data_IF_834672147424
#
_entry.id   IF_834672147424
#
_cell.length_a   1.000
_cell.length_b   1.000
_cell.length_c   1.000
_cell.angle_alpha   90.00
_cell.angle_beta   90.00
_cell.angle_gamma   90.00
#
_symmetry.space_group_name_H-M   'P 1'
#
loop_
_entity.id
_entity.type
_entity.pdbx_description
1 polymer ?
#
# COMPACT_ATOMS: atom_id res chain seq x y z
N UNK A 1 -0.25 -9.80 -2.37
CA UNK A 1 -2.05 -9.66 -2.87
C UNK A 1 -2.78 -9.05 -2.07
N UNK A 2 -3.46 -8.38 -1.28
CA UNK A 2 -4.38 -8.29 -0.07
C UNK A 2 -5.99 -8.46 -0.79
N UNK A 3 -6.34 -9.63 -0.11
CA UNK A 3 -7.36 -10.48 -0.35
C UNK A 3 -8.61 -9.48 -0.27
N UNK A 4 -9.46 -8.52 0.72
CA UNK A 4 -10.09 -8.32 1.31
C UNK A 4 -11.29 -9.06 1.38
N UNK A 5 -12.76 -8.98 1.33
CA UNK A 5 -13.76 -9.54 1.52
C UNK A 5 -14.29 -10.08 0.11
N UNK A 6 -14.35 -11.25 -0.37
CA UNK A 6 -14.61 -12.13 -1.10
C UNK A 6 -15.68 -11.70 -1.89
N UNK A 7 -16.23 -11.05 -3.04
CA UNK A 7 -17.13 -11.09 -3.72
C UNK A 7 -17.60 -9.43 -3.60
N UNK A 8 -16.64 -8.70 -3.13
CA UNK A 8 -16.93 -6.93 -2.31
C UNK A 8 -15.78 -6.08 -3.10
N UNK A 9 -16.45 -6.11 -4.63
CA UNK A 9 -15.52 -4.81 -5.37
C UNK A 9 -15.43 -3.56 -5.06
N UNK A 10 -14.67 -2.47 -5.88
CA UNK A 10 -14.53 -1.10 -5.31
C UNK A 10 -15.87 -0.60 -5.20
N UNK A 11 -16.79 -0.98 -6.11
CA UNK A 11 -18.06 0.04 -6.51
C UNK A 11 -19.00 -0.27 -5.11
N UNK A 12 -19.04 -1.77 -4.70
CA UNK A 12 -20.22 -1.51 -3.27
C UNK A 12 -18.75 -1.49 -1.94
N UNK A 13 -17.36 -1.26 -2.06
CA UNK A 13 -17.04 -1.21 -1.04
C UNK A 13 -16.61 0.69 -0.95
N UNK A 14 -16.89 1.30 -2.42
CA UNK A 14 -17.05 2.99 -1.91
C UNK A 14 -18.53 3.31 -1.50
N UNK A 15 -19.10 2.69 -2.13
CA UNK A 15 -20.41 2.92 -1.75
C UNK A 15 -20.84 2.74 -0.12
N UNK A 16 -20.06 1.59 0.50
CA UNK A 16 -20.25 1.70 2.01
C UNK A 16 -19.24 2.47 3.01
N UNK A 17 -18.45 2.61 2.65
CA UNK A 17 -17.69 3.69 2.91
C UNK A 17 -17.65 5.69 2.59
N UNK A 18 -18.94 5.42 1.91
CA UNK A 18 -19.17 6.56 1.25
C UNK A 18 -20.50 7.29 2.60
N UNK A 19 -21.19 6.11 3.19
CA UNK A 19 -22.28 5.67 4.17
C UNK A 19 -21.86 5.77 5.46
N UNK A 20 -20.51 4.68 5.61
CA UNK A 20 -20.61 4.28 6.73
C UNK A 20 -18.90 5.56 7.01
N UNK A 21 -18.37 6.22 6.54
CA UNK A 21 -16.95 6.30 6.68
C UNK A 21 -16.16 5.72 7.41
N UNK A 22 -16.12 4.39 7.58
CA UNK A 22 -15.20 3.40 8.41
C UNK A 22 -15.82 1.98 8.00
N UNK A 23 -14.53 1.04 8.39
CA UNK A 23 -14.76 -0.66 8.14
C UNK A 23 -15.33 -1.00 9.89
N UNK A 24 -14.93 -0.50 11.03
CA UNK A 24 -15.46 -0.43 12.04
C UNK A 24 -16.82 0.26 12.12
N UNK A 25 -17.53 1.37 11.57
CA UNK A 25 -18.78 1.10 11.59
C UNK A 25 -19.42 0.98 10.23
N UNK A 26 -19.24 0.17 9.30
CA UNK A 26 -19.94 -0.86 8.92
C UNK A 26 -20.09 -1.95 9.41
N UNK A 27 -19.17 -2.50 10.69
CA UNK A 27 -19.73 -3.38 11.24
C UNK A 27 -20.42 -3.06 12.57
N UNK A 28 -20.04 -2.06 13.27
CA UNK A 28 -21.09 -1.93 14.31
C UNK A 28 -22.48 -1.36 13.29
N UNK A 29 -22.71 -1.16 12.41
CA UNK A 29 -24.13 -0.57 11.48
C UNK A 29 -24.30 -1.70 10.61
N UNK A 30 -24.07 -3.11 10.84
CA UNK A 30 -24.06 -4.10 9.78
C UNK A 30 -25.49 -4.12 8.77
N UNK A 31 -26.23 -4.12 10.16
CA UNK A 31 -27.78 -4.62 9.72
C UNK A 31 -28.58 -3.26 8.65
N UNK A 32 -28.03 -1.65 8.67
CA UNK A 32 -27.91 -0.64 7.64
C UNK A 32 -27.58 -0.96 6.53
N UNK A 33 -26.74 -2.37 6.47
CA UNK A 33 -26.14 -2.60 4.88
C UNK A 33 -27.26 -2.73 4.02
N UNK A 34 -28.69 -3.59 4.91
CA UNK A 34 -29.96 -3.87 3.71
C UNK A 34 -30.47 -2.63 3.41
N UNK A 35 -30.84 -1.38 3.94
CA UNK A 35 -31.29 -0.53 3.58
C UNK A 35 -30.32 0.59 2.28
N UNK A 36 -28.72 0.12 2.02
CA UNK A 36 -28.46 0.72 1.03
C UNK A 36 -28.90 0.15 -0.42
N UNK A 37 -28.57 1.43 -1.43
CA UNK A 37 -29.06 1.31 -2.54
C UNK A 37 -27.89 0.39 -3.28
N UNK A 38 -27.77 -0.62 -3.13
CA UNK A 38 -26.62 -1.53 -3.50
C UNK A 38 -26.91 -2.71 -4.01
N UNK A 39 -26.67 -3.08 -5.35
CA UNK A 39 -27.04 -4.74 -5.82
C UNK A 39 -26.89 -5.50 -4.58
N UNK A 40 -27.87 -6.68 -4.54
CA UNK A 40 -27.59 -7.93 -3.34
C UNK A 40 -27.43 -7.30 -1.88
N UNK A 41 -27.33 -6.41 -1.23
CA UNK A 41 -27.47 -5.99 -0.12
C UNK A 41 -27.48 -7.00 0.88
N UNK A 42 -28.16 -7.82 0.80
CA UNK A 42 -28.36 -8.94 2.06
C UNK A 42 -26.83 -9.75 1.66
N UNK A 43 -26.40 -10.21 0.04
CA UNK A 43 -25.72 -11.19 -0.28
C UNK A 43 -24.41 -10.34 0.21
N UNK A 44 -24.25 -8.85 0.30
CA UNK A 44 -23.31 -8.10 0.72
C UNK A 44 -22.75 -8.38 2.41
N UNK A 45 -24.07 -7.49 2.94
CA UNK A 45 -24.40 -8.17 4.69
C UNK A 45 -23.67 -9.56 4.60
N UNK A 46 -23.94 -10.75 4.63
CA UNK A 46 -23.92 -12.00 4.49
C UNK A 46 -22.21 -12.45 4.11
N UNK A 47 -21.81 -11.71 3.14
CA UNK A 47 -19.94 -11.44 2.63
C UNK A 47 -19.46 -10.92 4.01
N UNK A 48 -19.62 -9.65 4.40
CA UNK A 48 -19.18 -9.09 5.25
C UNK A 48 -18.99 -9.71 6.84
N UNK A 49 -20.48 -10.13 6.74
CA UNK A 49 -20.12 -11.03 8.37
C UNK A 49 -19.54 -12.62 8.05
N UNK A 50 -19.43 -13.23 6.88
CA UNK A 50 -18.83 -14.37 6.90
C UNK A 50 -16.94 -13.98 6.44
N UNK A 51 -16.74 -12.42 6.66
CA UNK A 51 -15.03 -12.77 6.34
C UNK A 51 -14.81 -11.24 7.27
N UNK A 52 -15.28 -11.11 8.12
CA UNK A 52 -15.11 -9.96 9.27
C UNK A 52 -13.64 -9.93 9.63
N UNK A 53 -13.19 -11.17 10.20
CA UNK A 53 -11.34 -11.04 10.74
C UNK A 53 -10.61 -10.90 9.07
N UNK A 54 -10.81 -11.34 7.72
CA UNK A 54 -10.35 -11.43 6.60
C UNK A 54 -10.14 -9.78 6.61
N UNK A 55 -11.57 -8.60 6.59
CA UNK A 55 -11.77 -7.75 6.45
C UNK A 55 -10.27 -6.58 7.27
N UNK A 56 -10.96 -7.04 8.27
CA UNK A 56 -9.94 -6.12 9.49
C UNK A 56 -8.24 -6.98 8.76
N UNK A 57 -8.46 -7.59 8.78
CA UNK A 57 -6.73 -8.12 8.76
C UNK A 57 -6.29 -7.66 7.15
N UNK A 58 -7.06 -7.42 6.33
CA UNK A 58 -6.93 -6.47 5.00
C UNK A 58 -6.62 -5.02 5.03
N UNK A 59 -7.21 -4.21 5.83
CA UNK A 59 -6.62 -2.71 6.37
C UNK A 59 -5.69 -2.49 6.96
N UNK A 60 -5.37 -3.32 8.02
CA UNK A 60 -4.06 -3.95 8.96
C UNK A 60 -2.94 -4.17 8.20
N UNK A 61 -2.83 -5.21 6.77
CA UNK A 61 -1.65 -5.19 5.68
C UNK A 61 -1.90 -3.88 4.67
N UNK A 62 -3.02 -3.27 4.25
CA UNK A 62 -2.82 -1.90 3.82
C UNK A 62 -2.48 -0.93 4.11
N UNK A 63 -2.96 -0.92 5.15
CA UNK A 63 -2.61 0.97 6.19
C UNK A 63 -0.46 0.91 6.33
N UNK A 64 -0.67 2.27 6.18
CA UNK A 64 0.84 2.54 5.99
C UNK A 64 1.04 3.05 7.58
N UNK A 65 2.19 1.98 7.72
CA UNK A 65 3.12 2.15 9.26
C UNK A 65 3.86 3.38 9.42
N UNK A 66 2.91 4.58 9.97
CA UNK A 66 3.62 5.72 10.24
C UNK A 66 4.16 6.39 11.35
N UNK A 67 4.26 5.08 12.23
CA UNK A 67 5.23 4.86 13.67
C UNK A 67 6.59 3.95 13.18
N UNK A 68 6.69 3.70 12.01
CA UNK A 68 7.90 2.58 11.68
C UNK A 68 8.84 3.57 12.24
N UNK A 69 9.64 2.45 12.99
CA UNK A 69 11.48 2.78 13.50
C UNK A 69 12.24 2.89 12.64
N UNK A 70 12.08 4.49 12.17
CA UNK A 70 13.29 4.94 10.74
C UNK A 70 13.71 5.43 12.10
N UNK A 71 15.53 5.50 11.86
CA UNK A 71 16.26 6.53 12.35
C UNK A 71 16.93 7.80 11.46
N UNK A 72 16.95 7.65 10.24
CA UNK A 72 17.35 8.75 9.04
C UNK A 72 16.21 10.21 9.71
N UNK A 73 17.39 11.18 9.85
CA UNK A 73 16.60 12.67 9.87
C UNK A 73 16.84 13.03 8.30
N UNK A 74 16.35 14.23 8.43
CA UNK A 74 16.03 14.92 6.82
C UNK A 74 17.15 14.75 6.42
N UNK A 75 18.17 15.82 7.50
CA UNK A 75 19.61 15.87 6.80
C UNK A 75 20.27 14.57 6.35
N UNK A 76 20.07 13.11 6.64
CA UNK A 76 20.48 11.71 6.96
C UNK A 76 20.00 11.03 5.31
N UNK A 77 19.22 12.07 5.03
CA UNK A 77 17.90 11.80 3.20
C UNK A 77 18.68 12.92 2.63
N UNK A 78 19.85 13.75 2.61
CA UNK A 78 20.28 14.54 1.42
C UNK A 78 20.98 14.15 0.70
N UNK A 79 20.86 14.12 -0.50
CA UNK A 79 21.76 13.55 -1.69
C UNK A 79 23.00 14.20 -1.48
N UNK A 80 23.97 13.30 -2.03
CA UNK A 80 25.24 13.30 -1.39
C UNK A 80 26.17 13.13 -2.80
N UNK A 81 27.44 13.66 -2.75
CA UNK A 81 28.24 13.28 -3.88
C UNK A 81 28.72 12.01 -4.21
N UNK A 82 28.40 11.51 -4.83
CA UNK A 82 28.75 10.16 -5.23
C UNK A 82 30.29 9.46 -5.33
N UNK A 83 30.41 8.17 -4.38
CA UNK A 83 31.65 7.65 -4.60
C UNK A 83 32.17 7.06 -5.65
N UNK A 84 32.63 7.59 -6.72
CA UNK A 84 33.34 7.46 -7.98
C UNK A 84 33.69 5.94 -8.24
N UNK A 85 35.04 5.88 -6.96
CA UNK A 85 36.04 4.80 -7.08
C UNK A 85 35.01 3.52 -6.59
N UNK A 86 34.21 3.72 -5.51
CA UNK A 86 33.27 2.48 -5.10
C UNK A 86 32.32 2.02 -5.77
N UNK A 87 32.24 2.96 -6.15
CA UNK A 87 30.57 2.62 -8.07
C UNK A 87 31.61 1.77 -8.89
N UNK A 88 32.57 2.32 -9.38
CA UNK A 88 33.39 1.64 -10.54
C UNK A 88 33.45 -0.20 -10.07
N UNK A 89 34.28 -0.02 -8.48
CA UNK A 89 34.47 -1.19 -7.96
C UNK A 89 33.13 -2.15 -7.87
N UNK A 90 31.84 -1.79 -7.45
CA UNK A 90 30.53 -2.21 -7.36
C UNK A 90 30.52 -2.96 -9.04
N UNK A 91 30.39 -1.44 -10.05
CA UNK A 91 30.19 -2.47 -11.40
C UNK A 91 31.23 -3.80 -11.56
N UNK A 92 32.01 -3.44 -11.48
CA UNK A 92 33.27 -4.54 -11.95
C UNK A 92 32.61 -5.99 -10.99
N UNK A 93 32.59 -5.77 -9.77
CA UNK A 93 32.44 -6.85 -8.68
C UNK A 93 30.51 -7.50 -9.24
N UNK A 94 29.56 -6.83 -9.89
CA UNK A 94 28.58 -7.29 -10.09
C UNK A 94 28.11 -7.39 -11.95
N UNK A 95 29.45 -7.17 -12.40
CA UNK A 95 29.36 -7.31 -14.44
C UNK A 95 28.70 -6.30 -14.86
N UNK A 96 28.64 -5.15 -14.16
CA UNK A 96 27.49 -4.31 -15.01
C UNK A 96 28.21 -3.46 -16.21
N UNK A 97 27.74 -3.88 -17.52
CA UNK A 97 28.21 -3.41 -18.52
C UNK A 97 28.39 -2.06 -18.68
N UNK A 98 28.94 -1.60 -20.01
CA UNK A 98 29.05 -0.13 -20.67
C UNK A 98 27.83 0.58 -20.84
N UNK A 99 26.37 0.00 -20.89
CA UNK A 99 25.27 1.09 -20.74
C UNK A 99 24.90 1.97 -19.58
N UNK A 100 25.17 0.82 -18.43
CA UNK A 100 24.73 1.09 -17.81
C UNK A 100 25.90 2.19 -16.86
N UNK A 101 27.22 2.08 -16.76
CA UNK A 101 28.63 3.07 -16.47
C UNK A 101 27.92 4.42 -16.94
N UNK A 102 28.26 4.78 -18.41
CA UNK A 102 27.51 5.44 -19.30
C UNK A 102 26.39 6.60 -18.55
N UNK A 103 25.64 5.58 -18.33
CA UNK A 103 24.51 6.79 -17.47
C UNK A 103 24.67 7.50 -16.32
N UNK A 104 25.62 6.61 -15.66
CA UNK A 104 26.07 7.02 -14.15
C UNK A 104 27.08 8.42 -14.19
N UNK A 105 27.82 8.17 -15.12
CA UNK A 105 28.71 8.74 -15.82
C UNK A 105 28.35 11.11 -15.63
N UNK A 106 27.36 10.62 -15.60
CA UNK A 106 26.36 12.16 -15.66
C UNK A 106 26.15 12.56 -14.44
N UNK A 107 25.91 11.43 -13.07
CA UNK A 107 25.63 11.72 -12.26
C UNK A 107 26.77 12.41 -11.10
N UNK A 108 28.21 12.86 -11.63
CA UNK A 108 29.46 13.45 -11.00
C UNK A 108 28.71 15.33 -10.94
N UNK A 109 27.92 15.61 -11.52
CA UNK A 109 27.32 17.05 -11.58
C UNK A 109 26.76 17.77 -11.32
N UNK A 110 26.37 16.96 -9.98
CA UNK A 110 25.03 17.10 -8.73
C UNK A 110 25.69 16.86 -7.55
#
# INVERSE_FOLDING_TARGET
>A
NIPGVPGIGPKTASALLQHFDSLENVYAKINEVLALKIRGAKGVKAKLEDNKEQAFLSQKLARIATDAPINPTLESLACRPVRSDALEEMFDYLNFGSALRTRFAHLEMI
#
